data_IF_450686116942
#
_entry.id   IF_450686116942
#
_cell.length_a   1.000
_cell.length_b   1.000
_cell.length_c   1.000
_cell.angle_alpha   90.00
_cell.angle_beta   90.00
_cell.angle_gamma   90.00
#
_symmetry.space_group_name_H-M   'P 1'
#
loop_
_entity.id
_entity.type
_entity.pdbx_description
1 polymer ?
#
# COMPACT_ATOMS: atom_id res chain seq x y z
N UNK A 1 59.47 13.43 -5.12
CA UNK A 1 58.31 12.88 -6.17
C UNK A 1 56.91 12.31 -5.56
N UNK A 2 55.85 13.00 -5.91
CA UNK A 2 54.59 12.70 -5.78
C UNK A 2 53.79 11.57 -6.92
N UNK A 3 53.28 10.28 -6.37
CA UNK A 3 52.75 9.83 -6.97
C UNK A 3 51.40 10.19 -6.12
N UNK A 4 50.18 10.39 -6.88
CA UNK A 4 49.02 10.16 -6.35
C UNK A 4 48.08 9.50 -7.61
N UNK A 5 47.33 8.49 -7.17
CA UNK A 5 46.18 7.51 -7.92
C UNK A 5 46.11 6.40 -6.77
N UNK A 6 44.52 6.32 -6.86
CA UNK A 6 43.15 6.99 -7.28
C UNK A 6 42.31 6.59 -6.74
N UNK A 7 41.18 6.81 -6.60
CA UNK A 7 39.34 6.48 -6.47
C UNK A 7 39.09 4.66 -6.02
N UNK A 8 38.65 5.13 -4.77
CA UNK A 8 37.94 5.08 -4.84
C UNK A 8 36.85 3.70 -4.97
N UNK A 9 36.11 3.48 -3.29
CA UNK A 9 35.48 1.53 -3.57
C UNK A 9 34.17 2.45 -4.60
N UNK A 10 34.15 1.92 -5.67
CA UNK A 10 33.32 1.89 -6.75
C UNK A 10 32.30 0.47 -6.33
N UNK A 11 31.04 0.66 -5.33
CA UNK A 11 29.99 0.07 -4.98
C UNK A 11 29.76 0.01 -6.69
N UNK A 12 29.30 -1.38 -6.88
CA UNK A 12 28.15 -1.42 -8.10
C UNK A 12 27.29 -1.61 -7.15
N UNK A 13 26.39 -0.14 -7.15
CA UNK A 13 24.90 -0.15 -7.12
C UNK A 13 24.42 -0.90 -8.47
N UNK A 14 23.60 -1.94 -7.93
CA UNK A 14 23.51 -2.53 -9.18
C UNK A 14 22.08 -2.50 -8.95
N UNK A 15 21.44 -1.22 -9.94
CA UNK A 15 20.37 -1.27 -10.20
C UNK A 15 19.81 -2.30 -10.80
N UNK A 16 19.40 -3.38 -10.02
CA UNK A 16 18.55 -4.00 -10.53
C UNK A 16 17.41 -3.65 -11.24
N UNK A 17 17.93 -3.42 -12.63
CA UNK A 17 16.46 -2.79 -13.33
C UNK A 17 15.26 -3.99 -13.44
N UNK A 18 14.77 -3.52 -12.26
CA UNK A 18 13.84 -4.77 -11.97
C UNK A 18 12.70 -5.03 -13.00
N UNK A 19 12.99 -6.52 -13.98
CA UNK A 19 11.82 -6.85 -14.96
C UNK A 19 10.55 -6.98 -14.05
N UNK A 20 10.24 -6.38 -13.25
CA UNK A 20 9.17 -5.96 -12.47
C UNK A 20 7.91 -5.33 -13.91
N UNK A 21 6.54 -6.25 -13.81
CA UNK A 21 6.02 -5.38 -14.40
C UNK A 21 5.68 -4.30 -14.32
N UNK A 22 5.25 -3.35 -15.28
CA UNK A 22 4.78 -1.66 -15.04
C UNK A 22 4.10 -1.52 -14.24
N UNK A 23 2.76 -2.14 -14.15
CA UNK A 23 1.87 -2.11 -13.36
C UNK A 23 2.22 -2.74 -11.84
N UNK A 24 3.21 -3.01 -11.62
CA UNK A 24 3.43 -3.70 -10.13
C UNK A 24 4.56 -2.59 -9.70
N UNK A 25 4.51 -1.53 -10.05
CA UNK A 25 6.07 -0.66 -9.59
C UNK A 25 5.69 -0.46 -8.33
N UNK A 26 6.99 0.04 -7.39
CA UNK A 26 7.26 -0.08 -5.64
C UNK A 26 5.37 1.18 -5.92
N UNK A 27 5.73 2.11 -6.23
CA UNK A 27 4.78 3.29 -6.30
C UNK A 27 3.21 3.10 -5.67
N UNK A 28 2.70 1.79 -6.77
CA UNK A 28 1.83 1.09 -6.77
C UNK A 28 1.57 -0.17 -5.66
N UNK A 29 2.79 -0.63 -5.43
CA UNK A 29 2.66 -1.17 -3.63
C UNK A 29 2.47 -0.07 -2.65
N UNK A 30 2.59 1.18 -2.71
CA UNK A 30 2.60 2.54 -1.65
C UNK A 30 1.59 2.46 -1.87
N UNK A 31 0.79 2.88 -2.90
CA UNK A 31 -0.40 3.43 -3.21
C UNK A 31 -1.89 2.49 -2.61
N UNK A 32 -1.56 1.23 -2.96
CA UNK A 32 -2.10 0.06 -2.45
C UNK A 32 -2.04 -0.16 -0.80
N UNK A 33 -1.36 0.17 -0.65
CA UNK A 33 -0.99 0.31 0.97
C UNK A 33 -1.55 1.05 2.06
N UNK A 34 -1.83 2.12 1.37
CA UNK A 34 -2.04 3.42 1.58
C UNK A 34 -3.92 2.84 1.81
N UNK A 35 -4.16 2.80 0.77
CA UNK A 35 -5.55 2.39 0.78
C UNK A 35 -6.00 1.44 1.69
N UNK A 36 -5.36 0.15 1.79
CA UNK A 36 -5.41 -0.46 2.42
C UNK A 36 -5.66 -0.03 4.36
N UNK A 37 -4.69 0.66 4.68
CA UNK A 37 -4.66 1.38 5.58
C UNK A 37 -6.16 2.37 5.99
N UNK A 38 -6.73 2.72 4.63
CA UNK A 38 -7.39 3.98 5.32
C UNK A 38 -8.49 2.78 5.13
N UNK A 39 -9.03 1.74 4.78
CA UNK A 39 -9.83 0.80 4.61
C UNK A 39 -9.67 -0.03 6.27
N UNK A 40 -9.08 -0.19 6.67
CA UNK A 40 -8.71 -0.59 7.99
C UNK A 40 -9.00 0.47 9.12
N UNK A 41 -9.19 1.77 8.56
CA UNK A 41 -9.09 2.66 10.00
C UNK A 41 -10.97 2.74 9.44
N UNK A 42 -11.21 3.09 8.68
CA UNK A 42 -12.64 3.47 8.44
C UNK A 42 -13.36 2.17 8.77
N UNK A 43 -12.83 1.15 8.40
CA UNK A 43 -14.23 -0.26 9.04
C UNK A 43 -13.79 -0.51 10.48
N UNK A 44 -12.58 0.04 11.52
CA UNK A 44 -12.49 0.19 12.70
C UNK A 44 -13.46 1.55 13.45
N UNK A 45 -13.97 2.65 12.67
CA UNK A 45 -15.07 3.18 12.84
C UNK A 45 -16.21 2.72 12.97
N UNK A 46 -16.68 1.57 12.45
CA UNK A 46 -18.07 1.25 12.09
C UNK A 46 -18.64 0.76 13.83
N UNK A 47 -19.85 0.64 13.50
CA UNK A 47 -20.67 -0.25 14.99
C UNK A 47 -20.24 -1.28 14.74
N UNK A 48 -20.71 -2.75 15.87
CA UNK A 48 -20.09 -3.83 15.90
C UNK A 48 -20.40 -4.73 14.78
N UNK A 49 -22.34 -4.37 14.88
CA UNK A 49 -22.82 -5.20 13.87
C UNK A 49 -22.75 -5.12 12.44
N UNK A 50 -21.77 -4.48 11.82
CA UNK A 50 -21.08 -3.45 10.31
C UNK A 50 -19.74 -3.99 10.09
N UNK A 51 -18.82 -3.97 11.29
CA UNK A 51 -17.38 -4.07 11.43
C UNK A 51 -17.10 -5.22 11.11
N UNK A 52 -17.72 -6.43 12.02
CA UNK A 52 -17.07 -7.83 11.58
C UNK A 52 -17.25 -8.01 9.97
N UNK A 53 -17.88 -7.93 9.43
CA UNK A 53 -18.54 -8.87 7.83
C UNK A 53 -17.43 -7.49 7.29
N UNK A 54 -17.32 -6.45 7.28
CA UNK A 54 -16.71 -5.04 6.72
C UNK A 54 -15.12 -5.87 7.04
N UNK A 55 -14.30 -6.79 8.27
CA UNK A 55 -12.81 -6.85 8.32
C UNK A 55 -13.08 -8.01 7.46
N UNK A 56 -13.59 -8.90 7.62
CA UNK A 56 -13.92 -10.29 6.73
C UNK A 56 -13.53 -10.16 5.08
N UNK A 57 -14.27 -9.06 4.96
CA UNK A 57 -13.92 -9.11 3.41
C UNK A 57 -12.85 -7.88 3.43
N UNK A 58 -12.37 -7.20 4.13
CA UNK A 58 -10.89 -6.56 3.78
C UNK A 58 -9.85 -7.59 4.38
N UNK A 59 -9.43 -8.50 5.11
CA UNK A 59 -9.08 -10.38 4.73
C UNK A 59 -9.35 -10.84 3.66
N UNK A 60 -10.52 -10.76 2.86
CA UNK A 60 -10.08 -11.41 1.60
C UNK A 60 -9.33 -10.69 0.64
N UNK A 61 -9.44 -9.44 1.11
CA UNK A 61 -8.94 -8.42 -0.27
C UNK A 61 -7.32 -8.39 0.11
N UNK A 62 -6.96 -8.74 1.37
CA UNK A 62 -5.39 -8.66 2.07
C UNK A 62 -4.34 -10.00 1.51
N UNK A 63 -5.71 -11.09 1.75
CA UNK A 63 -4.72 -12.41 0.74
C UNK A 63 -4.90 -12.88 -0.49
N UNK A 64 -6.12 -11.79 -1.11
CA UNK A 64 -5.94 -12.20 -2.63
C UNK A 64 -5.01 -10.68 -3.42
N UNK A 65 -4.24 -9.78 -2.21
CA UNK A 65 -3.09 -8.74 -2.61
C UNK A 65 -1.59 -9.59 -3.15
N UNK A 66 -1.68 -11.00 -2.55
CA UNK A 66 -0.30 -11.87 -2.58
C UNK A 66 -0.69 -12.15 -3.74
N UNK A 67 -1.86 -12.62 -5.01
CA UNK A 67 -1.62 -13.28 -5.66
C UNK A 67 -1.83 -12.65 -6.73
N UNK A 68 -2.85 -11.57 -6.65
CA UNK A 68 -3.42 -10.75 -7.95
C UNK A 68 -3.75 -9.12 -7.58
N UNK A 69 -2.58 -8.64 -7.14
CA UNK A 69 -2.43 -7.01 -6.59
C UNK A 69 -3.12 -5.86 -7.20
N UNK A 70 -3.30 -6.46 -8.43
CA UNK A 70 -3.99 -5.51 -9.83
C UNK A 70 -5.83 -6.17 -9.68
N UNK A 71 -6.11 -6.84 -9.45
CA UNK A 71 -7.53 -7.10 -8.58
C UNK A 71 -7.74 -7.07 -7.63
N UNK A 72 -7.10 -6.75 -6.64
CA UNK A 72 -7.05 -6.81 -5.12
C UNK A 72 -7.22 -5.09 -5.00
N UNK A 73 -6.37 -4.39 -5.70
CA UNK A 73 -6.53 -2.97 -6.13
C UNK A 73 -7.81 -2.42 -6.56
N UNK A 74 -8.79 -2.87 -7.42
CA UNK A 74 -9.94 -2.76 -7.80
C UNK A 74 -10.84 -2.96 -7.01
N UNK A 75 -10.73 -4.10 -6.17
CA UNK A 75 -11.97 -4.72 -5.13
C UNK A 75 -12.01 -3.65 -4.33
N UNK A 76 -10.75 -3.25 -3.93
CA UNK A 76 -10.75 -2.17 -2.28
C UNK A 76 -10.87 -0.92 -2.82
N UNK A 77 -10.86 -0.50 -3.90
CA UNK A 77 -11.60 0.68 -4.50
C UNK A 77 -13.29 0.71 -4.11
N UNK A 78 -13.42 -0.42 -4.98
CA UNK A 78 -15.39 -0.80 -4.68
C UNK A 78 -15.47 -0.81 -3.25
N UNK A 79 -14.89 -1.20 -2.39
CA UNK A 79 -14.83 -1.38 -0.72
C UNK A 79 -15.15 -0.04 -0.43
N UNK A 80 -13.68 0.70 -0.92
CA UNK A 80 -14.20 2.17 -0.23
C UNK A 80 -15.03 3.14 -0.26
N UNK A 81 -15.74 2.93 -1.97
CA UNK A 81 -16.34 3.49 -2.05
C UNK A 81 -17.85 2.96 -1.32
N UNK A 82 -18.49 2.37 -0.90
CA UNK A 82 -18.93 2.07 -0.19
C UNK A 82 -18.94 1.83 1.33
N UNK A 83 -17.74 2.31 1.54
CA UNK A 83 -17.46 2.94 3.54
C UNK A 83 -17.72 4.10 3.54
N UNK A 84 -18.21 4.57 4.16
CA UNK A 84 -18.60 6.16 5.25
C UNK A 84 -17.33 6.62 4.92
N UNK A 85 -16.93 8.05 4.16
CA UNK A 85 -15.28 8.49 4.51
C UNK A 85 -15.30 8.62 6.01
N UNK A 86 -14.16 8.72 6.53
CA UNK A 86 -13.43 8.91 7.81
C UNK A 86 -13.90 10.42 7.80
N UNK A 87 -14.73 10.58 8.67
CA UNK A 87 -14.57 12.06 9.20
C UNK A 87 -13.85 12.37 10.65
N UNK A 88 -12.65 12.49 10.27
CA UNK A 88 -11.79 13.02 11.41
C UNK A 88 -12.45 14.32 11.92
N UNK A 89 -12.99 13.70 13.26
CA UNK A 89 -13.57 15.14 14.03
C UNK A 89 -12.47 16.34 13.86
N UNK A 90 -13.00 17.46 13.73
CA UNK A 90 -11.92 18.73 13.31
C UNK A 90 -11.08 19.21 14.98
N UNK A 91 -9.81 19.33 15.56
CA UNK A 91 -9.47 19.22 16.38
C UNK A 91 -10.02 20.53 17.37
N UNK A 92 -11.04 20.33 17.90
CA UNK A 92 -11.74 21.11 19.06
C UNK A 92 -10.34 21.89 19.82
N UNK A 93 -9.98 23.11 19.47
CA UNK A 93 -9.49 23.80 19.85
C UNK A 93 -10.32 25.12 20.49
#
# INVERSE_FOLDING_TARGET
MAAGDGLGPASPGGEAGSDADPALSPEFYLDLAERLREAHRRAHALPDGVRIPVIRRLLTVTEAVKRDPLRASRRLDRMLQELPPQVDDPPTR
#
